data_IF_396487450469
#
_entry.id   IF_396487450469
#
_cell.length_a   1.000
_cell.length_b   1.000
_cell.length_c   1.000
_cell.angle_alpha   90.00
_cell.angle_beta   90.00
_cell.angle_gamma   90.00
#
_symmetry.space_group_name_H-M   'P 1'
#
loop_
_entity.id
_entity.type
_entity.pdbx_description
1 polymer ?
#
# COMPACT_ATOMS: atom_id res chain seq x y z
N UNK A 1 -14.16 5.08 -1.85
CA UNK A 1 -14.61 6.20 -1.91
C UNK A 1 -14.25 6.82 -0.30
N UNK A 2 -14.21 5.84 0.83
CA UNK A 2 -14.31 6.58 2.05
C UNK A 2 -12.63 6.77 2.12
N UNK A 3 -11.46 6.53 1.70
CA UNK A 3 -10.04 6.94 1.75
C UNK A 3 -10.02 8.29 0.88
N UNK A 4 -10.58 8.76 -0.45
CA UNK A 4 -10.37 9.59 -0.89
C UNK A 4 -11.25 10.74 -0.14
N UNK A 5 -12.62 10.19 0.85
CA UNK A 5 -13.30 11.31 0.93
C UNK A 5 -12.98 11.87 2.58
N UNK A 6 -11.86 10.83 3.12
CA UNK A 6 -11.25 11.09 4.29
C UNK A 6 -10.24 11.80 4.34
N UNK A 7 -9.36 11.43 3.32
CA UNK A 7 -7.85 12.35 2.92
C UNK A 7 -8.19 13.60 3.22
N UNK A 8 -6.70 14.24 3.65
CA UNK A 8 -7.12 15.47 4.10
C UNK A 8 -5.67 16.28 2.55
N UNK A 9 -5.08 15.40 2.16
CA UNK A 9 -4.35 16.00 0.76
C UNK A 9 -5.35 15.31 -0.29
N UNK A 10 -5.12 16.63 -1.16
CA UNK A 10 -5.60 17.11 -2.29
C UNK A 10 -4.95 16.54 -3.44
N UNK A 11 -3.77 15.22 -3.14
CA UNK A 11 -3.70 14.06 -4.03
C UNK A 11 -4.42 13.26 -3.89
N UNK A 12 -4.72 12.45 -2.91
CA UNK A 12 -6.01 11.72 -2.63
C UNK A 12 -7.10 11.99 -3.14
N UNK A 13 -7.25 12.72 -2.22
CA UNK A 13 -9.25 13.63 -2.24
C UNK A 13 -9.54 14.31 -3.78
N UNK A 14 -8.71 14.92 -4.82
CA UNK A 14 -8.95 15.52 -6.05
C UNK A 14 -8.42 15.25 -6.85
N UNK A 15 -6.79 14.73 -6.88
CA UNK A 15 -6.18 14.34 -8.34
C UNK A 15 -6.86 12.58 -8.24
N UNK A 16 -7.52 11.75 -6.87
CA UNK A 16 -7.17 10.61 -7.06
C UNK A 16 -6.01 9.61 -7.03
N UNK A 17 -5.43 9.86 -6.48
CA UNK A 17 -3.67 9.10 -6.62
C UNK A 17 -3.55 7.92 -5.65
N UNK A 18 -4.50 7.51 -5.74
CA UNK A 18 -4.61 6.02 -4.60
C UNK A 18 -5.48 4.98 -5.38
N UNK A 19 -5.13 3.94 -4.82
CA UNK A 19 -5.53 2.43 -5.29
C UNK A 19 -6.17 1.92 -3.85
N UNK A 20 -7.32 0.65 -4.29
CA UNK A 20 -7.47 0.12 -3.10
C UNK A 20 -8.17 -1.21 -3.54
N UNK A 21 -8.07 -2.29 -3.05
CA UNK A 21 -8.54 -3.88 -3.68
C UNK A 21 -8.72 -4.67 -2.72
N UNK A 22 -9.21 -5.76 -3.04
CA UNK A 22 -9.60 -7.52 -1.99
C UNK A 22 -8.89 -8.25 -2.87
N UNK A 23 -8.29 -9.17 -1.89
CA UNK A 23 -7.19 -9.81 -2.39
C UNK A 23 -7.77 -11.06 -1.70
N UNK A 24 -7.32 -12.40 -2.05
CA UNK A 24 -7.60 -13.94 -1.71
C UNK A 24 -6.60 -13.96 -0.58
N UNK A 25 -6.52 -14.69 0.12
CA UNK A 25 -5.39 -15.22 0.89
C UNK A 25 -4.07 -15.54 0.56
N UNK A 26 -4.07 -16.05 -0.76
CA UNK A 26 -3.13 -16.25 -1.49
C UNK A 26 -2.27 -15.22 -2.62
N UNK A 27 -2.57 -14.03 -1.98
CA UNK A 27 -2.74 -13.06 -2.94
C UNK A 27 -3.32 -12.73 -4.30
N UNK A 28 -3.71 -13.56 -4.90
CA UNK A 28 -4.86 -12.92 -6.01
C UNK A 28 -5.32 -12.14 -5.66
N UNK A 29 -5.87 -11.11 -6.86
CA UNK A 29 -6.71 -9.88 -6.84
C UNK A 29 -7.95 -10.44 -7.14
N UNK A 30 -8.93 -10.28 -6.15
CA UNK A 30 -10.25 -10.36 -6.73
C UNK A 30 -11.03 -9.42 -7.12
N UNK A 31 -10.76 -8.25 -6.45
CA UNK A 31 -12.00 -6.95 -6.76
C UNK A 31 -10.74 -5.57 -6.44
N UNK A 32 -10.85 -4.81 -7.22
CA UNK A 32 -10.40 -3.29 -6.88
C UNK A 32 -11.29 -2.59 -7.22
N UNK A 33 -11.06 -1.17 -6.38
CA UNK A 33 -11.48 0.38 -6.99
C UNK A 33 -11.27 0.38 -8.28
N UNK A 34 -12.69 1.03 -8.99
CA UNK A 34 -12.22 2.05 -10.39
C UNK A 34 -11.60 2.99 -10.51
N UNK A 35 -11.70 3.66 -9.10
CA UNK A 35 -10.81 4.66 -8.47
C UNK A 35 -9.02 4.32 -8.56
N UNK A 36 -8.05 4.04 -9.08
CA UNK A 36 -6.28 3.89 -9.63
C UNK A 36 -5.86 3.86 -10.62
N UNK A 37 -5.37 4.63 -10.74
CA UNK A 37 -4.48 4.24 -11.87
C UNK A 37 -3.90 2.96 -12.27
N UNK A 38 -3.49 2.67 -13.29
CA UNK A 38 -3.26 1.10 -13.60
C UNK A 38 -1.85 0.81 -13.09
N UNK A 39 -1.09 1.69 -12.93
CA UNK A 39 0.22 1.67 -11.89
C UNK A 39 -0.08 0.93 -10.56
N UNK A 40 -0.77 2.09 -9.82
CA UNK A 40 -0.84 1.50 -8.84
C UNK A 40 -1.67 0.55 -8.06
N UNK A 41 -2.61 -0.02 -9.08
CA UNK A 41 -3.09 -0.95 -8.78
C UNK A 41 -2.44 -2.56 -9.02
N UNK A 42 -1.46 -2.73 -9.90
CA UNK A 42 -0.65 -3.78 -10.40
C UNK A 42 0.44 -3.56 -9.25
N UNK A 43 1.21 -2.50 -9.11
CA UNK A 43 2.00 -2.40 -8.06
C UNK A 43 1.76 -2.96 -6.67
N UNK A 44 0.67 -2.33 -6.04
CA UNK A 44 -0.20 -2.76 -5.22
C UNK A 44 -0.20 -3.89 -5.03
N UNK A 45 -1.19 -4.90 -6.21
CA UNK A 45 -1.25 -6.38 -6.59
C UNK A 45 0.53 -7.25 -6.05
N UNK A 46 1.56 -6.47 -6.64
CA UNK A 46 2.49 -7.31 -6.69
C UNK A 46 2.87 -6.74 -5.23
N UNK A 47 2.72 -5.71 -4.21
CA UNK A 47 3.02 -5.50 -2.89
C UNK A 47 2.36 -6.70 -1.56
N UNK A 48 1.34 -6.72 -1.98
CA UNK A 48 0.61 -8.14 -1.64
C UNK A 48 1.23 -8.87 -1.22
N UNK A 49 1.69 -9.76 -2.43
CA UNK A 49 2.48 -10.75 -2.42
C UNK A 49 3.90 -10.79 -2.06
N UNK A 50 4.21 -9.52 -2.07
CA UNK A 50 5.75 -9.06 -0.61
C UNK A 50 5.19 -9.53 0.67
N UNK A 51 4.25 -8.86 0.94
CA UNK A 51 3.53 -9.33 2.46
C UNK A 51 3.73 -10.54 2.91
N UNK A 52 2.62 -11.25 1.90
CA UNK A 52 2.28 -12.55 2.16
C UNK A 52 3.66 -13.70 2.10
N UNK A 53 4.77 -12.98 1.03
CA UNK A 53 6.03 -13.80 1.63
C UNK A 53 6.97 -13.55 2.92
N UNK A 54 6.72 -12.64 3.40
CA UNK A 54 7.25 -11.99 4.73
C UNK A 54 6.54 -12.37 5.62
N UNK A 55 5.31 -12.03 5.68
CA UNK A 55 4.05 -12.32 6.56
C UNK A 55 2.81 -13.64 5.87
N UNK A 56 3.14 -14.23 6.46
CA UNK A 56 2.08 -15.64 5.82
C UNK A 56 0.59 -15.14 5.91
N UNK A 57 -0.08 -15.72 5.37
CA UNK A 57 -1.46 -15.24 5.44
C UNK A 57 -1.86 -16.51 7.58
N UNK A 58 -1.58 -17.45 7.29
CA UNK A 58 -1.54 -18.62 8.50
C UNK A 58 -0.80 -17.77 9.61
N UNK A 59 -0.36 -16.88 10.10
CA UNK A 59 0.43 -15.68 10.71
C UNK A 59 0.22 -14.54 11.21
N UNK A 60 -0.93 -14.16 10.51
CA UNK A 60 -1.58 -12.45 10.58
C UNK A 60 -2.92 -12.74 11.44
N UNK A 61 -3.50 -11.62 11.82
CA UNK A 61 -4.60 -12.02 13.03
C UNK A 61 -5.62 -10.96 12.57
N UNK A 62 -6.24 -11.04 13.65
CA UNK A 62 -7.49 -10.22 13.08
C UNK A 62 -7.19 -8.44 13.68
N UNK A 63 -7.27 -6.95 13.04
CA UNK A 63 -6.76 -5.86 13.71
C UNK A 63 -5.33 -5.77 13.49
N UNK A 64 -4.66 -6.88 12.63
CA UNK A 64 -3.45 -6.47 12.52
C UNK A 64 -3.53 -5.38 10.98
N UNK A 65 -2.01 -4.48 10.87
CA UNK A 65 -2.03 -3.50 10.25
C UNK A 65 -0.55 -3.71 9.45
N UNK A 66 -0.82 -4.04 8.53
CA UNK A 66 0.91 -3.76 7.40
C UNK A 66 1.16 -3.10 6.57
N UNK A 67 2.43 -2.64 6.69
CA UNK A 67 2.74 -1.31 5.81
C UNK A 67 4.33 -1.33 5.51
N UNK A 68 4.29 -0.78 3.84
CA UNK A 68 5.74 -0.34 3.54
C UNK A 68 5.27 0.73 2.16
N UNK A 69 6.36 1.51 1.71
CA UNK A 69 6.48 2.33 0.81
C UNK A 69 7.81 1.80 0.07
N UNK A 70 8.62 0.74 0.20
CA UNK A 70 9.43 0.39 -0.35
C UNK A 70 9.82 0.43 -1.97
N UNK A 71 10.64 1.39 -2.47
CA UNK A 71 10.46 1.66 -3.37
C UNK A 71 11.24 0.41 -5.05
N UNK A 72 10.99 -0.83 -4.40
CA UNK A 72 11.91 -1.70 -5.04
C UNK A 72 10.61 -2.88 -5.16
N UNK A 73 9.87 -2.82 -3.90
CA UNK A 73 8.39 -4.29 -3.75
C UNK A 73 7.47 -2.95 -3.68
N UNK A 74 7.63 -2.06 -3.73
CA UNK A 74 6.44 -1.35 -3.83
C UNK A 74 5.92 -0.57 -5.28
N UNK A 75 5.83 0.76 -5.35
CA UNK A 75 5.46 1.13 -6.46
C UNK A 75 6.45 1.86 -7.54
N UNK A 76 7.60 1.61 -6.98
CA UNK A 76 9.14 2.44 -7.97
C UNK A 76 9.47 3.74 -7.13
N UNK A 77 9.08 4.62 -6.03
CA UNK A 77 9.59 5.15 -5.03
C UNK A 77 8.79 5.62 -4.15
N UNK A 78 9.52 6.36 -2.85
CA UNK A 78 8.83 6.49 -1.66
C UNK A 78 7.57 7.36 -1.36
N UNK A 79 6.98 7.83 -2.01
CA UNK A 79 5.82 8.49 -1.53
C UNK A 79 4.25 7.61 -1.61
N UNK A 80 4.52 6.30 -2.12
CA UNK A 80 2.82 5.90 -2.08
C UNK A 80 3.41 4.58 -0.88
N UNK A 81 2.43 4.79 0.00
CA UNK A 81 2.63 3.97 0.95
C UNK A 81 1.32 2.82 0.87
N UNK A 82 1.60 1.58 1.00
CA UNK A 82 1.01 0.73 0.78
C UNK A 82 0.67 0.08 2.27
N UNK A 83 -0.87 -0.34 2.39
CA UNK A 83 -0.80 -0.90 3.65
C UNK A 83 -2.35 -2.16 3.25
N UNK A 84 -1.83 -2.87 4.29
CA UNK A 84 -2.19 -4.53 4.21
C UNK A 84 -3.17 -4.62 5.20
N UNK A 85 -4.15 -4.99 4.96
CA UNK A 85 -5.12 -5.32 6.83
C UNK A 85 -5.83 -6.94 6.31
N UNK A 86 -5.61 -7.84 7.08
CA UNK A 86 -6.40 -9.04 6.94
C UNK A 86 -8.27 -8.90 7.54
N UNK A 87 -8.69 -9.41 6.62
CA UNK A 87 -10.23 -9.60 6.77
C UNK A 87 -10.78 -10.78 7.30
N UNK A 88 -11.12 -10.68 8.67
CA UNK A 88 -11.68 -12.00 9.25
C UNK A 88 -13.29 -12.47 9.22
N UNK A 89 -13.69 -13.46 9.01
CA UNK A 89 -15.50 -13.61 9.23
C UNK A 89 -15.67 -15.03 9.89
N UNK A 90 -16.09 -14.89 10.88
CA UNK A 90 -16.26 -16.33 11.99
C UNK A 90 -15.00 -16.78 12.08
N UNK A 91 -13.78 -16.27 12.88
CA UNK A 91 -12.78 -16.43 13.23
C UNK A 91 -11.72 -16.92 12.00
N UNK A 92 -12.58 -17.05 11.03
CA UNK A 92 -11.38 -16.99 9.60
C UNK A 92 -10.85 -16.24 8.64
N UNK A 93 -9.60 -16.02 8.28
CA UNK A 93 -9.15 -15.55 7.15
C UNK A 93 -9.58 -15.81 6.20
N UNK A 94 -10.72 -14.30 4.94
CA UNK A 94 -11.62 -14.65 4.68
C UNK A 94 -10.87 -13.96 2.85
N UNK A 95 -9.99 -13.21 3.35
CA UNK A 95 -8.84 -12.25 2.12
C UNK A 95 -8.18 -11.03 3.35
N UNK A 96 -7.81 -10.38 2.37
CA UNK A 96 -6.77 -9.15 2.47
C UNK A 96 -7.37 -8.07 1.67
N UNK A 97 -7.52 -7.06 2.75
CA UNK A 97 -7.72 -5.45 2.16
C UNK A 97 -6.24 -4.69 2.12
N UNK A 98 -6.07 -3.92 1.03
CA UNK A 98 -4.97 -3.26 0.51
C UNK A 98 -5.70 -1.83 0.09
N UNK A 99 -4.70 -1.14 -0.07
CA UNK A 99 -4.68 0.10 -0.44
C UNK A 99 -3.40 1.38 -0.57
N UNK A 100 -3.46 1.66 -1.41
CA UNK A 100 -1.82 2.53 -1.66
C UNK A 100 -2.47 4.06 -1.76
N UNK A 101 -1.87 4.96 -1.08
CA UNK A 101 -1.91 6.13 -1.02
C UNK A 101 -0.78 6.59 -1.72
N UNK A 102 -1.14 8.25 -2.11
CA UNK A 102 0.39 8.68 -2.62
C UNK A 102 0.81 10.02 -1.27
N UNK A 103 1.63 9.91 -0.34
CA UNK A 103 1.91 10.79 0.08
C UNK A 103 2.74 12.60 -0.44
N UNK A 104 2.48 13.56 -0.21
CA UNK A 104 3.10 15.14 -0.82
C UNK A 104 3.75 15.28 -0.49
N UNK A 105 4.44 14.83 0.50
CA UNK A 105 5.76 15.15 1.36
C UNK A 105 6.14 13.37 2.54
N UNK A 106 7.16 12.97 1.83
CA UNK A 106 8.38 12.11 2.88
C UNK A 106 9.51 12.76 3.17
N UNK A 107 10.02 13.75 3.42
CA UNK A 107 10.55 14.44 4.15
C UNK A 107 12.29 14.36 3.20
N UNK A 108 11.55 14.04 2.18
CA UNK A 108 13.52 13.67 0.88
C UNK A 108 13.86 15.56 0.35
N UNK A 109 14.41 14.99 -1.06
CA UNK A 109 15.18 16.44 -1.05
C UNK A 109 13.74 16.97 -2.36
N UNK A 110 12.87 16.36 -2.30
CA UNK A 110 11.57 16.43 -3.18
C UNK A 110 11.39 15.71 -4.72
N UNK A 111 10.35 15.92 -5.04
CA UNK A 111 9.84 15.01 -6.62
C UNK A 111 10.79 15.12 -7.97
N UNK A 112 11.75 15.75 -7.48
CA UNK A 112 12.87 15.92 -9.27
C UNK A 112 13.64 14.81 -8.63
N UNK A 113 14.17 14.44 -9.91
CA UNK A 113 15.74 13.46 -10.56
C UNK A 113 17.01 14.24 -9.58
N UNK A 114 17.18 15.01 -8.49
CA UNK A 114 17.54 15.66 -7.64
C UNK A 114 18.48 14.95 -6.91
N UNK A 115 17.84 13.73 -6.66
CA UNK A 115 18.51 12.53 -5.79
C UNK A 115 19.31 12.06 -6.21
N UNK A 116 20.54 11.77 -6.29
CA UNK A 116 21.85 10.71 -6.31
C UNK A 116 21.77 9.33 -5.59
N UNK A 117 20.69 9.06 -4.86
CA UNK A 117 20.58 8.20 -4.04
C UNK A 117 19.48 7.99 -3.40
N UNK A 118 18.69 7.01 -2.96
CA UNK A 118 17.49 6.91 -2.00
C UNK A 118 17.47 7.42 -1.05
N UNK A 119 18.70 7.16 -0.37
CA UNK A 119 18.83 8.05 1.12
C UNK A 119 18.67 9.09 1.18
N UNK A 120 18.63 10.36 -0.18
CA UNK A 120 18.27 11.70 -0.17
C UNK A 120 16.74 12.07 -0.47
N UNK A 121 16.04 10.43 -0.88
CA UNK A 121 14.31 10.64 -1.63
C UNK A 121 13.76 10.30 -0.17
N UNK A 122 14.12 10.47 0.90
CA UNK A 122 13.12 10.66 2.55
C UNK A 122 12.93 9.61 3.49
N UNK A 123 12.03 9.43 3.67
CA UNK A 123 11.51 8.24 4.64
C UNK A 123 10.85 7.38 3.62
N UNK A 124 11.93 6.14 4.26
CA UNK A 124 11.73 4.60 4.06
C UNK A 124 11.18 3.99 5.39
N UNK A 125 10.15 2.87 4.92
CA UNK A 125 9.46 2.18 5.63
C UNK A 125 9.46 0.42 4.81
N UNK A 126 10.49 -0.16 5.45
CA UNK A 126 10.87 -1.61 5.35
C UNK A 126 8.89 -2.48 5.21
N UNK A 127 8.82 -3.51 5.07
CA UNK A 127 7.53 -4.32 5.12
C UNK A 127 7.69 -4.58 6.44
N UNK A 128 6.84 -4.10 7.19
CA UNK A 128 6.83 -4.31 9.21
C UNK A 128 5.14 -4.36 9.11
N UNK A 129 4.74 -4.71 10.31
CA UNK A 129 3.52 -4.93 11.08
C UNK A 129 3.74 -3.48 11.95
N UNK A 130 3.11 -2.47 11.43
CA UNK A 130 2.69 -1.11 12.26
C UNK A 130 1.65 -1.43 13.58
N UNK A 131 0.68 -1.75 13.04
CA UNK A 131 -0.57 -2.48 14.65
C UNK A 131 -0.50 -3.76 14.77
#
# INVERSE_FOLDING_TARGET
>A
QALRRTAFSPIVRESGDLSAGFFHPDGRMIAQAMTGTPGHVNTMAASVRHFLARFPASSMKDGDVYITNDPWLGTGHLHDFVAVTPAFFAGSMVGLFASTCHFMDVGGIGFGPDGRDVFEEGFYVPPMKMI
#
